data_IF_628914255653
#
_entry.id   IF_628914255653
#
_cell.length_a   1.000
_cell.length_b   1.000
_cell.length_c   1.000
_cell.angle_alpha   90.00
_cell.angle_beta   90.00
_cell.angle_gamma   90.00
#
_symmetry.space_group_name_H-M   'P 1'
#
loop_
_entity.id
_entity.type
_entity.pdbx_description
1 polymer ?
#
# COMPACT_ATOMS: atom_id res chain seq x y z
N UNK A 1 19.27 52.74 36.18
CA UNK A 1 19.37 52.16 34.96
C UNK A 1 17.71 51.93 34.26
N UNK A 2 16.43 52.27 34.55
CA UNK A 2 16.26 53.44 33.60
C UNK A 2 16.64 53.28 32.23
N UNK A 3 15.33 52.70 30.87
CA UNK A 3 13.67 53.67 31.39
C UNK A 3 13.16 52.41 30.36
N UNK A 4 12.07 52.61 30.17
CA UNK A 4 11.15 52.92 29.50
C UNK A 4 10.89 52.65 28.11
N UNK A 5 9.56 52.04 27.56
CA UNK A 5 9.03 51.64 26.51
C UNK A 5 9.04 52.72 25.74
N UNK A 6 8.94 52.84 24.34
CA UNK A 6 8.40 53.80 23.15
C UNK A 6 7.70 52.87 22.03
N UNK A 7 6.69 52.80 22.07
CA UNK A 7 5.77 52.40 20.62
C UNK A 7 6.54 53.48 19.35
N UNK A 8 6.86 52.89 18.23
CA UNK A 8 6.96 53.39 16.98
C UNK A 8 5.74 52.78 16.03
N UNK A 9 5.06 54.36 15.35
CA UNK A 9 3.62 53.97 14.56
C UNK A 9 4.94 53.68 13.24
N UNK A 10 3.28 52.70 12.46
CA UNK A 10 3.86 52.51 10.88
C UNK A 10 3.51 53.79 10.52
N UNK A 11 4.32 53.88 8.88
CA UNK A 11 4.00 54.65 8.12
C UNK A 11 4.82 54.12 6.46
N UNK A 12 4.10 53.89 6.01
CA UNK A 12 4.74 53.87 4.41
C UNK A 12 5.75 53.73 4.00
N UNK A 13 6.43 52.83 3.20
CA UNK A 13 7.05 52.50 2.04
C UNK A 13 7.37 52.93 0.58
N UNK A 14 8.01 54.55 0.32
CA UNK A 14 7.86 55.33 -0.90
C UNK A 14 8.20 53.95 -1.73
N UNK A 15 7.59 54.55 -3.28
CA UNK A 15 7.75 53.60 -4.31
C UNK A 15 9.09 53.91 -5.13
N UNK A 16 9.69 52.93 -5.08
CA UNK A 16 11.06 52.48 -5.98
C UNK A 16 10.79 52.30 -7.78
N UNK A 17 10.95 52.95 -8.40
CA UNK A 17 10.99 52.76 -9.84
C UNK A 17 11.24 51.47 -10.58
N UNK A 18 10.63 50.66 -11.26
CA UNK A 18 11.10 49.80 -12.22
C UNK A 18 11.60 50.46 -12.71
N UNK A 19 13.27 49.31 -12.92
CA UNK A 19 14.17 49.54 -13.79
C UNK A 19 14.24 48.18 -14.82
N UNK A 20 13.59 47.85 -15.67
CA UNK A 20 13.40 46.53 -16.49
C UNK A 20 14.53 45.90 -17.14
N UNK A 21 14.98 45.30 -16.98
CA UNK A 21 16.21 44.71 -17.04
C UNK A 21 15.74 43.48 -18.70
N UNK A 22 15.99 44.09 -19.91
CA UNK A 22 15.81 43.30 -21.25
C UNK A 22 16.99 42.19 -21.03
N UNK A 23 16.44 40.94 -20.47
CA UNK A 23 17.78 39.61 -21.16
C UNK A 23 16.94 39.67 -22.71
N UNK A 24 18.07 39.66 -23.35
CA UNK A 24 18.20 39.25 -24.90
C UNK A 24 18.84 37.63 -24.60
N UNK A 25 17.63 36.83 -24.87
CA UNK A 25 18.28 35.16 -24.71
C UNK A 25 19.27 35.22 -25.78
N UNK A 26 20.25 34.09 -26.14
CA UNK A 26 20.92 34.16 -27.02
C UNK A 26 20.10 33.45 -27.93
N UNK A 27 20.49 34.02 -29.28
CA UNK A 27 19.15 33.22 -30.26
C UNK A 27 19.69 31.85 -30.31
N UNK A 28 18.74 31.29 -30.30
CA UNK A 28 18.87 29.44 -30.09
C UNK A 28 19.55 29.72 -31.68
N UNK A 29 20.86 28.84 -32.26
CA UNK A 29 20.50 27.99 -33.76
C UNK A 29 19.70 26.92 -33.74
N UNK A 30 18.68 26.94 -34.44
CA UNK A 30 17.75 25.45 -34.83
C UNK A 30 18.62 25.03 -35.61
N UNK A 31 19.29 24.24 -35.15
CA UNK A 31 19.70 23.22 -35.86
C UNK A 31 18.46 21.94 -36.35
N UNK A 32 18.61 22.34 -37.29
CA UNK A 32 17.33 20.76 -38.04
C UNK A 32 17.65 19.98 -38.01
N UNK A 33 16.72 18.97 -37.15
CA UNK A 33 17.26 17.59 -37.08
C UNK A 33 17.30 16.93 -38.79
N UNK A 34 18.59 16.66 -38.89
CA UNK A 34 19.03 16.23 -40.45
C UNK A 34 17.95 14.68 -40.58
N UNK A 35 16.92 15.06 -41.75
CA UNK A 35 16.45 13.60 -42.10
C UNK A 35 16.92 12.35 -41.91
N UNK A 36 16.07 11.68 -40.86
CA UNK A 36 16.59 10.11 -40.63
C UNK A 36 16.37 9.35 -42.30
N UNK A 37 16.80 8.96 -42.87
CA UNK A 37 17.03 7.91 -43.83
C UNK A 37 15.51 7.09 -43.55
N UNK A 38 14.57 7.35 -44.75
CA UNK A 38 13.16 6.51 -44.61
C UNK A 38 13.43 5.09 -44.43
N UNK A 39 14.24 4.20 -44.78
CA UNK A 39 14.40 2.76 -44.47
C UNK A 39 15.04 2.69 -43.05
N UNK A 40 15.84 3.51 -42.48
CA UNK A 40 16.32 3.49 -41.24
C UNK A 40 14.76 3.57 -39.97
N UNK A 41 14.00 4.92 -40.59
CA UNK A 41 13.13 5.04 -39.70
C UNK A 41 11.91 4.15 -39.84
N UNK A 42 11.95 3.55 -40.89
CA UNK A 42 10.92 2.18 -40.97
C UNK A 42 11.46 1.06 -40.16
N UNK A 43 12.42 1.10 -39.78
CA UNK A 43 13.07 -0.20 -39.28
C UNK A 43 13.21 0.04 -37.70
N UNK A 44 13.61 1.27 -37.56
CA UNK A 44 12.79 1.56 -36.14
C UNK A 44 11.65 1.31 -35.85
N UNK A 45 10.62 2.41 -36.36
CA UNK A 45 9.60 1.70 -36.12
C UNK A 45 8.83 0.53 -35.85
N UNK A 46 9.18 -0.58 -37.01
CA UNK A 46 9.17 -1.94 -37.11
C UNK A 46 9.50 -2.87 -35.88
N UNK A 47 11.16 -2.20 -35.08
CA UNK A 47 11.47 -2.55 -33.88
C UNK A 47 10.38 -2.33 -32.78
N UNK A 48 10.26 -0.66 -32.68
CA UNK A 48 9.61 -0.55 -31.57
C UNK A 48 7.88 -1.33 -31.47
N UNK A 49 7.69 -1.21 -33.00
CA UNK A 49 6.06 -1.55 -33.45
C UNK A 49 6.00 -3.11 -32.42
N UNK A 50 7.14 -3.65 -32.80
CA UNK A 50 7.18 -5.05 -31.91
C UNK A 50 7.72 -5.06 -30.71
N UNK A 51 8.65 -4.36 -29.71
CA UNK A 51 8.60 -4.00 -28.60
C UNK A 51 7.10 -3.85 -27.86
N UNK A 52 6.30 -3.01 -28.69
CA UNK A 52 4.93 -2.76 -27.94
C UNK A 52 4.02 -3.78 -28.01
N UNK A 53 3.98 -4.45 -28.97
CA UNK A 53 3.12 -5.54 -28.84
C UNK A 53 3.64 -6.82 -27.99
N UNK A 54 5.19 -7.27 -27.84
CA UNK A 54 5.57 -8.01 -26.95
C UNK A 54 5.15 -7.62 -25.24
N UNK A 55 5.65 -6.25 -24.92
CA UNK A 55 4.87 -5.81 -23.87
C UNK A 55 3.53 -5.76 -23.17
N UNK A 56 2.95 -5.78 -24.60
CA UNK A 56 1.27 -5.67 -24.77
C UNK A 56 0.37 -7.01 -23.93
N UNK A 57 1.30 -8.16 -24.39
CA UNK A 57 0.73 -9.35 -24.69
C UNK A 57 1.14 -9.72 -22.44
N UNK A 58 2.69 -9.67 -22.52
CA UNK A 58 3.52 -9.70 -21.37
C UNK A 58 2.38 -8.91 -19.86
N UNK A 59 2.06 -7.81 -20.42
CA UNK A 59 1.06 -6.83 -19.28
C UNK A 59 -0.52 -7.71 -19.56
N UNK A 60 -0.82 -8.07 -20.58
CA UNK A 60 -2.35 -8.80 -20.23
C UNK A 60 -2.13 -10.24 -19.68
N UNK A 61 -0.92 -10.77 -20.18
CA UNK A 61 -0.53 -11.73 -19.13
C UNK A 61 -0.81 -12.09 -18.10
N UNK A 62 -0.19 -10.83 -17.23
CA UNK A 62 0.45 -10.44 -15.93
C UNK A 62 -1.07 -9.93 -15.72
N UNK A 63 -2.20 -9.60 -16.44
CA UNK A 63 -3.16 -8.75 -15.54
C UNK A 63 -4.41 -9.80 -15.85
N UNK A 64 -3.98 -11.17 -16.56
CA UNK A 64 -5.10 -12.42 -16.37
C UNK A 64 -4.96 -13.31 -15.16
N UNK A 65 -3.49 -13.02 -14.81
CA UNK A 65 -2.81 -13.92 -13.68
C UNK A 65 -3.37 -13.27 -12.65
N UNK A 66 -3.01 -11.78 -12.53
CA UNK A 66 -3.46 -10.68 -11.21
C UNK A 66 -4.97 -11.47 -10.66
N UNK A 67 -5.82 -10.98 -11.95
CA UNK A 67 -7.28 -11.57 -11.72
C UNK A 67 -7.90 -12.48 -11.45
N UNK A 68 -7.03 -13.59 -11.44
CA UNK A 68 -7.43 -15.13 -10.85
C UNK A 68 -7.04 -14.74 -9.50
N UNK A 69 -6.10 -14.34 -8.89
CA UNK A 69 -5.39 -13.63 -7.77
C UNK A 69 -6.89 -12.89 -6.88
N UNK A 70 -7.36 -11.73 -7.47
CA UNK A 70 -8.02 -11.23 -7.16
C UNK A 70 -9.13 -11.78 -6.78
N UNK A 71 -10.30 -12.37 -8.12
CA UNK A 71 -10.88 -13.62 -7.71
C UNK A 71 -10.76 -14.24 -6.66
N UNK A 72 -9.81 -14.99 -6.54
CA UNK A 72 -9.49 -16.23 -5.59
C UNK A 72 -9.84 -15.50 -4.08
N UNK A 73 -8.98 -14.43 -4.04
CA UNK A 73 -9.22 -13.83 -2.51
C UNK A 73 -10.44 -13.30 -2.26
N UNK A 74 -11.35 -12.65 -3.10
CA UNK A 74 -13.27 -12.16 -3.46
C UNK A 74 -13.97 -13.67 -2.79
N UNK A 75 -13.51 -14.61 -3.74
CA UNK A 75 -14.21 -15.83 -3.18
C UNK A 75 -14.48 -16.49 -1.84
N UNK A 76 -12.80 -16.29 -1.61
CA UNK A 76 -12.73 -16.80 -0.40
C UNK A 76 -13.10 -15.75 0.80
N UNK A 77 -13.11 -14.57 0.06
CA UNK A 77 -13.58 -13.46 1.27
C UNK A 77 -15.41 -13.48 1.85
N UNK A 78 -15.87 -14.38 0.38
CA UNK A 78 -17.45 -13.85 0.26
C UNK A 78 -17.93 -14.26 1.88
N UNK A 79 -17.57 -15.23 2.43
CA UNK A 79 -18.01 -15.26 4.16
C UNK A 79 -17.85 -14.35 4.88
N UNK A 80 -17.75 -13.07 4.67
CA UNK A 80 -17.16 -11.66 5.18
C UNK A 80 -15.79 -12.06 5.87
N UNK A 81 -15.01 -13.04 6.30
CA UNK A 81 -13.57 -12.84 6.63
C UNK A 81 -13.10 -14.04 5.27
N UNK A 82 -11.81 -13.50 5.40
CA UNK A 82 -11.01 -13.95 5.09
C UNK A 82 -9.79 -15.45 5.83
N UNK A 83 -9.69 -16.15 5.44
CA UNK A 83 -8.76 -17.05 6.62
C UNK A 83 -6.79 -17.43 6.21
N UNK A 84 -6.23 -17.05 6.93
CA UNK A 84 -4.90 -16.44 6.70
C UNK A 84 -4.41 -17.47 5.78
N UNK A 85 -5.14 -19.31 5.84
CA UNK A 85 -4.54 -20.30 4.97
C UNK A 85 -4.32 -19.64 3.53
N UNK A 86 -5.77 -18.89 3.31
CA UNK A 86 -5.98 -18.43 2.10
C UNK A 86 -5.32 -17.12 1.40
N UNK A 87 -5.15 -16.66 2.44
CA UNK A 87 -4.03 -15.52 2.59
C UNK A 87 -2.27 -15.89 2.08
N UNK A 88 -2.38 -16.86 2.86
CA UNK A 88 -0.67 -17.06 2.31
C UNK A 88 -0.61 -17.55 0.70
N UNK A 89 -1.70 -18.69 0.73
CA UNK A 89 -1.98 -18.96 -0.44
C UNK A 89 -1.88 -17.95 -1.55
N UNK A 90 -2.50 -16.65 -1.12
CA UNK A 90 -2.32 -15.87 -2.40
C UNK A 90 -0.97 -15.36 -2.44
N UNK A 91 -0.59 -15.02 -1.46
CA UNK A 91 0.78 -14.31 -1.56
C UNK A 91 2.07 -15.40 -1.83
N UNK A 92 1.47 -16.63 -2.50
CA UNK A 92 2.65 -17.86 -2.65
C UNK A 92 2.36 -17.82 -4.14
N UNK A 93 1.28 -17.35 -4.72
CA UNK A 93 0.72 -17.56 -5.63
C UNK A 93 1.15 -16.06 -6.65
N UNK A 94 1.11 -15.03 -5.81
CA UNK A 94 1.74 -13.82 -6.36
C UNK A 94 3.07 -13.90 -6.27
N UNK A 95 3.89 -14.66 -5.81
CA UNK A 95 5.63 -15.07 -5.79
C UNK A 95 5.57 -15.49 -6.91
N UNK A 96 5.01 -17.38 -7.23
CA UNK A 96 4.83 -17.80 -8.48
C UNK A 96 4.53 -17.08 -9.93
N UNK A 97 4.01 -16.41 -9.83
CA UNK A 97 3.62 -15.78 -11.00
C UNK A 97 4.41 -13.81 -11.38
N UNK A 98 5.75 -14.35 -9.84
CA UNK A 98 6.92 -13.33 -10.19
C UNK A 98 6.39 -12.12 -10.38
N UNK A 99 5.25 -11.77 -9.63
CA UNK A 99 4.84 -10.43 -9.24
C UNK A 99 6.08 -9.11 -8.72
N UNK A 100 6.29 -8.24 -9.49
CA UNK A 100 6.84 -7.07 -9.13
C UNK A 100 6.40 -5.82 -8.64
N UNK A 101 7.20 -5.19 -8.03
CA UNK A 101 6.66 -3.87 -7.42
C UNK A 101 5.82 -3.17 -8.29
N UNK A 102 5.79 -2.64 -9.33
CA UNK A 102 5.39 -2.10 -10.69
C UNK A 102 4.14 -2.64 -10.55
N UNK A 103 4.18 -4.42 -10.81
CA UNK A 103 2.66 -4.95 -11.00
C UNK A 103 1.90 -5.24 -10.09
N UNK A 104 2.60 -5.20 -8.75
CA UNK A 104 1.67 -4.70 -7.45
C UNK A 104 1.11 -3.50 -7.70
N UNK A 105 1.84 -2.24 -7.58
CA UNK A 105 0.94 -0.89 -8.30
C UNK A 105 -0.25 -1.08 -8.79
N UNK A 106 0.30 -1.74 -10.12
CA UNK A 106 -0.83 -1.51 -11.41
C UNK A 106 -2.10 -2.51 -11.10
N UNK A 107 -1.71 -3.14 -10.54
CA UNK A 107 -2.90 -4.61 -10.38
C UNK A 107 -3.83 -4.68 -8.99
N UNK A 108 -2.91 -4.26 -7.87
CA UNK A 108 -3.63 -4.48 -6.65
C UNK A 108 -3.70 -3.28 -5.67
N UNK A 109 -2.82 -2.96 -6.42
CA UNK A 109 -3.52 -1.13 -5.60
C UNK A 109 -4.93 -0.06 -6.46
N UNK A 110 -5.53 -0.91 -6.25
CA UNK A 110 -6.36 -0.24 -7.15
C UNK A 110 -7.56 -0.43 -5.79
N UNK A 111 -7.98 1.21 -6.15
CA UNK A 111 -9.48 1.25 -5.49
C UNK A 111 -10.65 0.81 -5.34
N UNK A 112 -11.02 0.01 -6.52
CA UNK A 112 -11.94 -0.33 -7.43
C UNK A 112 -12.11 -2.09 -6.17
N UNK A 113 -10.81 -2.49 -5.54
CA UNK A 113 -10.88 -3.75 -5.44
C UNK A 113 -10.85 -3.67 -3.70
N UNK A 114 -11.19 -4.80 -3.29
CA UNK A 114 -11.15 -4.93 -1.59
C UNK A 114 -9.88 -4.94 -1.18
N UNK A 115 -10.40 -3.98 0.38
CA UNK A 115 -9.38 -3.57 1.17
C UNK A 115 -8.06 -5.01 1.47
N UNK A 116 -8.75 -6.03 1.58
CA UNK A 116 -8.11 -6.98 1.46
C UNK A 116 -6.65 -7.67 0.32
N UNK A 117 -7.66 -7.56 -1.04
CA UNK A 117 -6.68 -7.42 -2.30
C UNK A 117 -5.35 -6.32 -1.86
N UNK A 118 -5.74 -5.02 -1.64
CA UNK A 118 -4.55 -3.98 -1.43
C UNK A 118 -3.96 -4.27 0.12
N UNK A 119 -4.21 -5.07 1.17
CA UNK A 119 -3.79 -5.64 2.17
C UNK A 119 -2.20 -6.38 2.05
N UNK A 120 -2.90 -7.43 1.01
CA UNK A 120 -2.52 -8.31 0.36
C UNK A 120 -1.19 -7.84 -0.46
N UNK A 121 -1.53 -6.90 -1.66
CA UNK A 121 -0.37 -6.21 -2.12
C UNK A 121 0.90 -5.48 -1.13
N UNK A 122 0.12 -5.22 -0.55
CA UNK A 122 0.73 -3.89 0.61
C UNK A 122 2.53 -5.09 1.55
N UNK A 123 1.50 -5.94 2.30
CA UNK A 123 2.25 -7.36 2.53
C UNK A 123 3.27 -7.67 2.19
N UNK A 124 3.10 -8.03 0.93
CA UNK A 124 4.05 -8.69 -0.29
C UNK A 124 4.81 -7.66 -0.84
N UNK A 125 4.90 -6.63 -1.14
CA UNK A 125 5.72 -5.65 -1.51
C UNK A 125 7.00 -5.44 -0.39
N UNK A 126 6.43 -5.49 1.21
CA UNK A 126 7.02 -4.78 1.89
C UNK A 126 7.50 -6.19 2.11
N UNK A 127 7.50 -7.55 2.60
CA UNK A 127 8.04 -8.67 3.32
C UNK A 127 8.70 -9.39 2.49
N UNK A 128 8.24 -9.56 0.71
CA UNK A 128 8.39 -10.48 0.20
C UNK A 128 9.63 -9.93 -0.88
N UNK A 129 9.06 -8.97 -1.44
CA UNK A 129 9.88 -8.11 -2.03
C UNK A 129 10.75 -6.88 -1.72
N UNK A 130 10.88 -6.87 -0.01
CA UNK A 130 11.56 -5.80 0.25
C UNK A 130 11.68 -4.26 -0.09
N UNK A 131 10.65 -4.24 -0.46
CA UNK A 131 10.60 -2.65 -0.99
C UNK A 131 10.63 -1.52 0.13
N UNK A 132 11.24 -1.15 0.34
CA UNK A 132 11.00 0.40 1.73
C UNK A 132 9.31 1.08 1.41
N UNK A 133 9.58 0.83 2.84
CA UNK A 133 7.85 1.26 3.17
C UNK A 133 7.41 2.64 3.04
N UNK A 134 8.34 3.18 2.73
CA UNK A 134 7.79 4.60 2.43
C UNK A 134 7.17 4.48 1.06
N UNK A 135 8.28 3.73 -0.23
CA UNK A 135 7.65 4.08 -1.13
C UNK A 135 6.61 3.16 -1.62
N UNK A 136 5.80 2.63 -1.04
CA UNK A 136 4.79 1.80 -1.19
C UNK A 136 4.00 2.75 -0.36
N UNK A 137 3.55 3.16 0.34
CA UNK A 137 2.96 4.31 1.30
C UNK A 137 2.76 5.49 0.37
N UNK A 138 3.62 5.73 -0.19
CA UNK A 138 3.41 6.59 -1.40
C UNK A 138 2.61 6.55 -2.74
N UNK A 139 2.63 4.98 -2.87
CA UNK A 139 1.34 4.24 -4.01
C UNK A 139 0.48 4.18 -3.14
N UNK A 140 0.43 3.97 -2.05
CA UNK A 140 -1.10 3.61 -1.33
C UNK A 140 -2.07 5.09 -1.42
N UNK A 141 -1.62 6.16 -0.71
CA UNK A 141 -1.44 7.59 -1.22
C UNK A 141 -2.02 8.13 -2.50
N UNK A 142 -1.27 8.00 -3.41
CA UNK A 142 -1.38 8.03 -4.72
C UNK A 142 -2.69 7.54 -5.16
N UNK A 143 -3.23 6.35 -4.55
CA UNK A 143 -4.38 5.65 -5.28
C UNK A 143 -5.55 5.75 -4.12
N UNK A 144 -5.35 6.76 -2.98
CA UNK A 144 -6.04 7.20 -2.05
C UNK A 144 -7.49 5.60 -1.31
N UNK A 145 -6.02 5.31 -1.18
CA UNK A 145 -6.55 3.33 -0.47
C UNK A 145 -5.88 3.10 0.94
N UNK A 146 -4.79 4.12 1.31
CA UNK A 146 -3.69 4.60 2.65
C UNK A 146 -4.89 4.39 3.93
N UNK A 147 -6.13 5.17 3.80
CA UNK A 147 -6.79 4.89 5.25
C UNK A 147 -8.23 3.82 5.11
N UNK A 148 -7.70 3.23 4.45
CA UNK A 148 -8.84 2.15 3.95
C UNK A 148 -8.43 0.65 5.74
N UNK A 149 -9.21 0.39 6.26
CA UNK A 149 -9.26 0.07 7.13
C UNK A 149 -9.47 -1.73 7.58
N UNK A 150 -8.93 -2.43 8.15
CA UNK A 150 -9.10 -3.73 8.19
C UNK A 150 -9.14 -4.13 9.29
N UNK A 151 -9.29 -5.23 9.92
CA UNK A 151 -9.23 -6.16 11.25
C UNK A 151 -8.65 -7.84 11.31
N UNK A 152 -8.18 -7.64 11.88
CA UNK A 152 -7.54 -9.10 12.14
C UNK A 152 -7.69 -9.85 13.26
N UNK A 153 -8.36 -11.01 13.79
CA UNK A 153 -8.48 -11.31 14.84
C UNK A 153 -7.92 -13.01 14.61
N UNK A 154 -7.14 -13.27 15.72
CA UNK A 154 -6.87 -14.26 16.03
C UNK A 154 -6.77 -15.50 17.28
N UNK A 155 -7.03 -16.37 17.41
CA UNK A 155 -7.01 -16.88 18.89
C UNK A 155 -5.66 -17.62 19.41
N UNK A 156 -5.20 -16.94 20.37
CA UNK A 156 -4.12 -17.03 21.00
C UNK A 156 -4.33 -18.29 21.86
N UNK A 157 -3.24 -19.74 22.46
CA UNK A 157 -3.73 -20.37 22.75
C UNK A 157 -2.99 -19.98 24.63
N UNK A 158 -3.81 -20.34 25.35
CA UNK A 158 -3.99 -20.50 27.07
C UNK A 158 -2.49 -21.21 27.17
N UNK A 159 -1.41 -20.13 27.91
CA UNK A 159 0.27 -20.11 28.43
C UNK A 159 -0.44 -21.54 29.69
N UNK A 160 0.37 -22.33 29.48
CA UNK A 160 0.51 -23.14 30.90
C UNK A 160 0.82 -21.70 32.40
N UNK A 161 0.58 -22.03 33.40
CA UNK A 161 0.92 -21.60 34.59
C UNK A 161 0.84 -21.56 35.37
N UNK A 162 1.38 -21.76 36.47
CA UNK A 162 0.85 -22.14 38.43
C UNK A 162 0.02 -23.61 38.09
N UNK A 163 0.25 -24.65 37.19
CA UNK A 163 -0.23 -25.96 37.32
C UNK A 163 -1.12 -26.12 36.41
N UNK A 164 -2.11 -24.73 35.64
CA UNK A 164 -3.16 -24.86 35.15
C UNK A 164 -2.97 -24.42 33.52
N UNK A 165 -3.78 -24.81 32.58
CA UNK A 165 -3.59 -24.18 31.11
C UNK A 165 -4.61 -22.84 31.12
N UNK A 166 -4.05 -21.83 30.99
CA UNK A 166 -4.81 -20.47 30.98
C UNK A 166 -6.03 -20.37 29.44
N UNK A 167 -7.04 -19.88 29.58
CA UNK A 167 -7.88 -20.02 28.13
C UNK A 167 -7.49 -19.33 27.56
N UNK A 168 -8.05 -19.85 26.31
CA UNK A 168 -7.50 -19.27 24.76
C UNK A 168 -8.22 -17.79 24.64
N UNK A 169 -7.15 -16.76 24.47
CA UNK A 169 -8.08 -15.69 24.50
C UNK A 169 -7.99 -14.94 22.72
N UNK A 170 -9.09 -14.38 22.49
CA UNK A 170 -9.42 -14.31 21.14
C UNK A 170 -8.76 -12.17 20.78
N UNK A 171 -7.88 -11.95 20.17
CA UNK A 171 -7.21 -10.79 20.23
C UNK A 171 -7.83 -10.27 19.03
N UNK A 172 -8.26 -9.04 18.96
CA UNK A 172 -8.58 -7.94 17.76
C UNK A 172 -7.72 -6.57 17.37
N UNK A 173 -7.48 -7.12 16.45
CA UNK A 173 -6.54 -5.54 16.16
C UNK A 173 -7.31 -4.90 14.71
N UNK A 174 -7.83 -3.60 14.86
CA UNK A 174 -8.44 -2.79 13.73
C UNK A 174 -7.39 -1.87 13.52
N UNK A 175 -6.71 -1.65 11.57
CA UNK A 175 -5.64 -0.68 11.83
C UNK A 175 -6.11 -0.46 10.11
N UNK A 176 -5.51 1.02 9.91
CA UNK A 176 -5.43 1.18 8.78
C UNK A 176 -4.01 0.20 7.49
N UNK A 177 -4.40 0.41 6.48
CA UNK A 177 -3.32 0.73 5.48
C UNK A 177 -1.83 1.15 5.90
N UNK A 178 -2.47 2.43 6.47
CA UNK A 178 -1.28 3.49 6.26
C UNK A 178 -0.05 2.51 7.76
N UNK A 179 -1.16 2.51 8.87
CA UNK A 179 -0.45 2.13 10.28
C UNK A 179 0.74 0.69 9.94
N UNK A 180 -0.13 0.05 8.87
CA UNK A 180 1.12 -1.35 8.61
C UNK A 180 2.67 -0.67 7.81
N UNK A 181 1.80 0.32 6.82
CA UNK A 181 3.26 0.73 6.67
C UNK A 181 4.16 1.91 7.21
N UNK A 182 3.44 2.23 8.32
CA UNK A 182 4.32 2.84 9.16
C UNK A 182 5.18 2.02 10.54
N UNK A 183 5.22 0.77 10.17
CA UNK A 183 5.65 -0.50 11.03
C UNK A 183 4.89 -0.47 12.33
N UNK A 184 3.63 0.22 12.43
CA UNK A 184 2.27 0.52 14.03
C UNK A 184 2.33 -0.83 14.25
N UNK A 185 2.15 -2.00 13.50
CA UNK A 185 1.36 -3.55 13.22
C UNK A 185 2.15 -4.62 12.92
N UNK A 186 3.57 -4.51 13.71
CA UNK A 186 4.35 -5.42 13.20
C UNK A 186 4.15 -6.78 13.59
N UNK A 187 2.72 -6.69 14.85
CA UNK A 187 2.66 -8.05 15.65
C UNK A 187 1.42 -8.74 14.77
N UNK A 188 0.83 -7.84 14.00
CA UNK A 188 -0.12 -8.08 12.80
C UNK A 188 0.46 -9.22 11.58
N UNK A 189 1.54 -8.45 11.27
CA UNK A 189 2.30 -8.51 10.33
C UNK A 189 2.85 -10.19 10.42
N UNK A 190 3.37 -9.96 11.39
CA UNK A 190 4.17 -11.42 11.80
C UNK A 190 3.34 -12.89 12.48
N UNK A 191 2.08 -12.40 12.64
CA UNK A 191 1.04 -13.17 12.82
C UNK A 191 0.16 -13.63 11.40
N UNK A 192 -0.09 -12.66 10.02
CA UNK A 192 -0.24 -13.09 8.52
C UNK A 192 0.27 -13.70 8.15
N UNK A 193 2.08 -13.47 8.48
CA UNK A 193 3.36 -14.13 7.75
C UNK A 193 3.06 -15.28 8.35
N UNK A 194 3.28 -15.90 9.21
CA UNK A 194 3.69 -17.24 10.54
C UNK A 194 2.43 -18.10 10.23
N UNK A 195 1.24 -17.51 10.15
CA UNK A 195 -0.15 -17.96 10.01
C UNK A 195 -0.79 -18.69 11.17
N UNK A 196 -1.45 -20.05 11.30
CA UNK A 196 -2.07 -20.44 12.63
C UNK A 196 -0.59 -21.35 12.90
N UNK A 197 0.02 -21.44 14.21
CA UNK A 197 1.49 -21.90 14.65
C UNK A 197 0.65 -22.72 15.98
N UNK A 198 1.16 -23.62 16.58
CA UNK A 198 1.41 -23.76 18.25
C UNK A 198 0.85 -22.92 19.40
N UNK A 199 1.22 -21.23 19.40
CA UNK A 199 0.34 -20.63 19.69
C UNK A 199 -0.51 -19.33 19.80
N UNK A 200 -1.10 -19.70 18.16
CA UNK A 200 -1.91 -19.21 17.19
C UNK A 200 -2.75 -20.15 16.85
N UNK A 201 -4.22 -20.34 17.12
CA UNK A 201 -4.90 -21.40 16.80
C UNK A 201 -5.76 -21.21 15.10
N UNK A 202 -6.01 -19.93 15.19
CA UNK A 202 -7.14 -19.51 13.89
C UNK A 202 -7.01 -18.23 13.76
N UNK A 203 -6.68 -17.32 12.52
CA UNK A 203 -5.92 -15.94 11.83
C UNK A 203 -7.13 -16.01 11.42
N UNK A 204 -8.27 -14.53 11.10
CA UNK A 204 -9.39 -14.53 10.18
C UNK A 204 -8.98 -13.13 9.87
N UNK A 205 -9.12 -12.44 8.67
CA UNK A 205 -8.72 -11.16 8.43
C UNK A 205 -10.30 -10.45 7.64
N UNK A 206 -10.57 -9.50 8.19
CA UNK A 206 -12.17 -8.95 7.77
C UNK A 206 -11.49 -7.77 6.99
N UNK A 207 -12.58 -7.22 6.61
CA UNK A 207 -13.35 -5.72 6.29
C UNK A 207 -13.47 -5.31 7.41
N UNK A 208 -13.17 -3.88 7.89
CA UNK A 208 -13.88 -3.49 9.41
C UNK A 208 -14.59 -2.57 8.92
N UNK A 209 -15.55 -3.18 9.62
CA UNK A 209 -17.54 -2.65 9.66
C UNK A 209 -17.24 -1.63 10.75
N UNK A 210 -17.74 -0.32 9.91
CA UNK A 210 -17.55 1.18 11.21
C UNK A 210 -18.99 0.94 12.07
N UNK A 211 -19.38 -0.26 12.24
CA UNK A 211 -20.18 -0.30 13.54
C UNK A 211 -20.04 -1.10 14.70
N UNK A 212 -18.98 -1.87 14.79
CA UNK A 212 -18.93 -3.13 15.19
C UNK A 212 -17.64 -2.30 16.25
N UNK A 213 -17.72 -2.00 18.00
CA UNK A 213 -16.58 -1.48 18.78
C UNK A 213 -15.28 -2.46 18.58
N UNK A 214 -14.34 -1.73 19.18
CA UNK A 214 -13.18 -2.82 19.59
C UNK A 214 -13.91 -3.55 20.99
N UNK A 215 -13.71 -4.96 20.60
CA UNK A 215 -14.04 -5.63 21.62
C UNK A 215 -13.12 -5.57 23.21
N UNK A 216 -12.11 -4.49 23.16
CA UNK A 216 -11.38 -4.89 23.97
C UNK A 216 -11.97 -4.33 25.88
N UNK A 217 -13.25 -4.59 25.45
CA UNK A 217 -14.09 -4.77 27.16
C UNK A 217 -15.27 -4.99 27.09
N UNK A 218 -15.21 -6.75 26.72
CA UNK A 218 -15.98 -7.62 27.48
C UNK A 218 -15.63 -9.36 27.99
N UNK A 219 -14.61 -8.27 29.34
CA UNK A 219 -14.05 -9.87 30.34
C UNK A 219 -14.56 -8.81 31.72
N UNK A 220 -15.65 -8.53 31.17
CA UNK A 220 -16.04 -8.26 33.14
C UNK A 220 -17.75 -7.62 33.15
N UNK A 221 -18.40 -8.89 32.28
CA UNK A 221 -19.60 -9.59 33.14
C UNK A 221 -20.21 -10.43 32.91
N UNK A 222 -19.83 -11.54 33.41
CA UNK A 222 -21.11 -12.65 33.68
C UNK A 222 -20.82 -13.58 34.78
N UNK A 223 -21.19 -12.62 35.95
CA UNK A 223 -21.36 -13.07 37.07
C UNK A 223 -23.07 -13.43 37.36
N UNK A 224 -23.18 -14.89 38.08
CA UNK A 224 -24.56 -15.20 38.00
C UNK A 224 -25.04 -15.84 37.29
#
# INVERSE_FOLDING_TARGET
MTTRWKEEKAESPQTLKSNAFSFQSPKQNKMSPLPVPEDVALQIASFLQGWRCFYMELHNEKAARATSVVQFVETCSSSVSLEVGEYQKAMQDLHALQFGYQDVQMFLFKPELTVLVNLLGLHYCINWLGVPANCVLKALESRKISERQVCVKWWKLGIWSHGFRMRDELLSRRFTLIDVGLAKQEEVLAVLYRGAIHEVLRVQICVADPSSPSWSCQSAHRRG
#
